data_IF_458867941902
#
_entry.id   IF_458867941902
#
_cell.length_a   1.000
_cell.length_b   1.000
_cell.length_c   1.000
_cell.angle_alpha   90.00
_cell.angle_beta   90.00
_cell.angle_gamma   90.00
#
_symmetry.space_group_name_H-M   'P 1'
#
loop_
_entity.id
_entity.type
_entity.pdbx_description
1 polymer ?
#
# COMPACT_ATOMS: atom_id res chain seq x y z
N UNK A 1 -3.40 9.80 -10.09
CA UNK A 1 -1.91 10.55 -9.70
C UNK A 1 -1.57 9.97 -8.30
N UNK A 2 -2.20 11.00 -7.21
CA UNK A 2 -2.08 10.18 -6.02
C UNK A 2 -1.86 9.22 -5.60
N UNK A 3 -3.52 8.59 -5.79
CA UNK A 3 -3.81 7.43 -5.02
C UNK A 3 -3.30 6.32 -6.05
N UNK A 4 -2.95 6.70 -7.48
CA UNK A 4 -1.94 5.60 -8.00
C UNK A 4 -0.53 5.81 -7.91
N UNK A 5 0.15 6.14 -7.54
CA UNK A 5 0.96 6.93 -7.16
C UNK A 5 1.43 5.68 -5.78
N UNK A 6 0.34 5.80 -4.99
CA UNK A 6 0.20 4.91 -3.48
C UNK A 6 -0.35 3.76 -4.14
N UNK A 7 -0.71 3.22 -4.96
CA UNK A 7 -1.26 2.39 -5.31
C UNK A 7 -0.34 1.25 -6.04
N UNK A 8 1.26 1.42 -6.55
CA UNK A 8 2.15 1.60 -7.03
C UNK A 8 2.86 0.79 -6.53
N UNK A 9 3.30 2.08 -5.13
CA UNK A 9 4.22 1.91 -3.76
C UNK A 9 3.70 0.54 -3.32
N UNK A 10 2.50 0.16 -3.03
CA UNK A 10 2.02 -1.07 -2.01
C UNK A 10 2.57 -2.06 -2.88
N UNK A 11 2.21 -2.19 -4.14
CA UNK A 11 2.31 -3.09 -5.08
C UNK A 11 3.69 -3.52 -4.88
N UNK A 12 4.57 -2.80 -5.53
CA UNK A 12 6.32 -3.03 -5.10
C UNK A 12 6.48 -3.54 -4.02
N UNK A 13 6.04 -2.70 -2.74
CA UNK A 13 6.56 -3.23 -1.52
C UNK A 13 5.50 -4.43 -1.11
N UNK A 14 5.04 -4.99 -1.80
CA UNK A 14 4.39 -6.52 -1.52
C UNK A 14 5.40 -7.48 -2.00
N UNK A 15 6.00 -7.08 -3.31
CA UNK A 15 6.25 -7.70 -4.36
C UNK A 15 7.63 -8.19 -3.77
N UNK A 16 8.51 -7.11 -3.04
CA UNK A 16 9.53 -6.92 -2.25
C UNK A 16 9.64 -7.67 -1.03
N UNK A 17 8.97 -7.84 -0.50
CA UNK A 17 8.99 -8.45 1.09
C UNK A 17 9.05 -10.21 0.25
N UNK A 18 10.17 -10.31 0.99
CA UNK A 18 10.80 -11.87 1.05
C UNK A 18 10.46 -12.93 1.63
N UNK A 19 9.85 -12.93 3.00
CA UNK A 19 9.15 -13.75 3.58
C UNK A 19 7.54 -14.20 3.90
N UNK A 20 6.75 -13.24 3.46
CA UNK A 20 5.57 -12.91 3.41
C UNK A 20 4.99 -11.94 2.24
N UNK A 21 4.71 -12.09 1.13
CA UNK A 21 4.06 -11.08 -0.02
C UNK A 21 2.87 -10.78 0.40
N UNK A 22 2.35 -10.34 1.52
CA UNK A 22 1.11 -9.63 2.71
C UNK A 22 1.81 -8.66 3.44
N UNK A 23 1.00 -8.33 3.53
CA UNK A 23 1.18 -7.04 4.79
C UNK A 23 -0.28 -6.77 5.43
N UNK A 24 -0.55 -5.94 6.51
CA UNK A 24 -1.37 -5.50 7.15
C UNK A 24 -1.82 -3.69 6.74
N UNK A 25 -3.06 -3.32 7.12
CA UNK A 25 -3.22 -1.97 7.32
C UNK A 25 -1.88 -0.56 7.60
N UNK A 26 -1.74 -1.52 8.52
CA UNK A 26 -0.80 -1.00 9.55
C UNK A 26 0.60 -0.81 9.17
N UNK A 27 1.12 -2.07 8.63
CA UNK A 27 2.21 -2.06 7.96
C UNK A 27 2.20 -1.33 6.61
N UNK A 28 1.41 -1.36 5.71
CA UNK A 28 0.90 -0.47 4.79
C UNK A 28 1.36 1.10 5.31
N UNK A 29 0.59 1.09 6.28
CA UNK A 29 0.87 2.72 6.83
C UNK A 29 2.37 3.17 6.95
N UNK A 30 3.02 2.53 7.70
CA UNK A 30 4.60 2.64 7.61
C UNK A 30 5.30 2.83 6.40
N UNK A 31 4.70 2.70 5.42
CA UNK A 31 5.53 3.04 3.89
C UNK A 31 4.83 4.17 3.78
N UNK A 32 3.97 4.81 4.12
CA UNK A 32 3.41 6.47 3.53
C UNK A 32 3.73 7.72 4.46
N UNK A 33 3.63 6.91 6.30
CA UNK A 33 4.15 7.73 6.74
C UNK A 33 5.62 8.35 7.00
N UNK A 34 6.04 9.53 6.93
CA UNK A 34 7.39 9.26 6.92
C UNK A 34 7.56 9.31 8.63
N UNK A 35 8.52 9.17 8.71
CA UNK A 35 8.87 8.58 10.32
C UNK A 35 9.54 10.32 10.70
N UNK A 36 9.24 10.31 12.14
CA UNK A 36 9.87 11.50 12.86
C UNK A 36 11.62 10.97 12.71
N UNK A 37 12.17 11.98 12.34
CA UNK A 37 13.74 12.08 12.87
C UNK A 37 14.12 12.87 14.27
N UNK A 38 14.78 12.80 14.96
CA UNK A 38 15.04 12.64 16.44
C UNK A 38 15.23 14.02 16.73
N UNK A 39 15.20 14.89 15.57
CA UNK A 39 15.72 16.74 15.41
C UNK A 39 14.90 17.20 14.76
N UNK A 40 14.10 16.86 14.39
CA UNK A 40 12.98 17.71 13.72
C UNK A 40 11.44 17.79 14.89
N UNK A 41 11.95 19.10 15.50
CA UNK A 41 10.63 19.55 16.17
C UNK A 41 9.17 19.95 15.70
N UNK A 42 9.60 20.51 14.30
CA UNK A 42 8.30 20.97 13.23
C UNK A 42 7.77 20.10 12.61
N UNK A 43 7.64 18.89 12.97
CA UNK A 43 7.47 17.32 12.67
C UNK A 43 5.76 17.95 12.43
N UNK A 44 5.10 18.49 11.44
CA UNK A 44 3.76 18.75 11.13
C UNK A 44 3.13 17.76 9.91
N UNK A 45 2.99 16.37 10.19
CA UNK A 45 1.96 15.64 9.56
C UNK A 45 0.45 15.72 9.41
N UNK A 46 -0.39 16.22 8.60
CA UNK A 46 -1.21 16.03 8.66
C UNK A 46 -1.67 13.87 8.37
N UNK A 47 -1.78 13.08 9.47
CA UNK A 47 -1.99 12.04 9.32
C UNK A 47 -3.76 11.18 8.74
N UNK A 48 -4.18 12.13 9.05
CA UNK A 48 -5.79 11.93 8.15
C UNK A 48 -5.50 11.97 6.73
N UNK A 49 -4.62 12.31 6.10
CA UNK A 49 -4.39 12.89 4.61
C UNK A 49 -4.09 11.14 4.18
N UNK A 50 -2.79 10.99 4.65
CA UNK A 50 -2.50 9.68 4.12
C UNK A 50 -2.96 8.64 4.77
N UNK A 51 -4.23 8.35 5.68
CA UNK A 51 -4.66 7.75 5.95
C UNK A 51 -5.99 7.50 4.67
N UNK A 52 -6.37 8.48 4.28
CA UNK A 52 -7.49 8.23 3.69
C UNK A 52 -6.94 8.32 1.94
N UNK A 53 -5.23 8.73 1.87
CA UNK A 53 -4.62 8.22 0.33
C UNK A 53 -4.59 6.63 0.60
N UNK A 54 -4.51 6.03 1.86
CA UNK A 54 -3.76 4.45 1.57
C UNK A 54 -5.45 3.73 1.82
N UNK A 55 -6.76 4.22 2.53
CA UNK A 55 -7.68 3.32 2.16
C UNK A 55 -8.19 3.51 1.04
N UNK A 56 -8.07 4.78 -0.07
CA UNK A 56 -8.30 4.88 -1.32
C UNK A 56 -7.52 4.05 -2.32
N UNK A 57 -6.25 3.79 -1.73
CA UNK A 57 -5.52 3.20 -3.01
C UNK A 57 -5.69 1.42 -2.66
N UNK A 58 -5.98 1.01 -1.43
CA UNK A 58 -6.12 -0.40 -1.09
C UNK A 58 -7.32 -0.50 -1.44
N UNK A 59 -8.33 0.64 -1.16
CA UNK A 59 -10.27 -0.04 -2.21
C UNK A 59 -10.37 -0.43 -3.32
N UNK A 60 -8.82 0.84 -4.22
CA UNK A 60 -8.89 0.97 -5.22
C UNK A 60 -7.73 -0.67 -5.90
N UNK A 61 -7.01 -0.97 -5.60
CA UNK A 61 -6.30 -2.32 -5.63
C UNK A 61 -7.38 -3.75 -5.30
N UNK A 62 -7.92 -3.79 -4.26
CA UNK A 62 -9.52 -4.87 -4.31
C UNK A 62 -10.37 -4.58 -5.24
N UNK A 63 -10.42 -3.81 -5.98
CA UNK A 63 -11.51 -3.78 -6.85
C UNK A 63 -11.08 -4.20 -7.97
N UNK A 64 -9.58 -3.73 -8.42
CA UNK A 64 -9.03 -4.04 -9.39
C UNK A 64 -8.51 -5.59 -9.75
N UNK A 65 -8.38 -6.48 -8.31
CA UNK A 65 -8.11 -7.78 -8.18
C UNK A 65 -6.26 -7.63 -7.88
N UNK A 66 -6.15 -6.31 -8.04
CA UNK A 66 -4.75 -6.55 -8.05
C UNK A 66 -4.25 -6.99 -6.78
N UNK A 67 -4.57 -6.69 -5.24
CA UNK A 67 -4.47 -8.15 -4.27
C UNK A 67 -5.66 -8.27 -3.70
N UNK A 68 -5.17 -9.80 -2.95
CA UNK A 68 -6.44 -10.46 -2.38
C UNK A 68 -6.00 -9.88 -0.92
N UNK A 69 -7.52 -10.19 0.31
CA UNK A 69 -7.37 -10.51 1.47
C UNK A 69 -7.42 -11.65 2.48
N UNK A 70 -6.83 -12.03 3.23
CA UNK A 70 -7.34 -12.77 3.91
C UNK A 70 -8.88 -12.68 4.72
N UNK A 71 -9.41 -11.33 4.83
CA UNK A 71 -10.86 -11.91 5.34
C UNK A 71 -11.56 -11.48 4.33
N UNK A 72 -13.05 -11.69 4.41
CA UNK A 72 -14.07 -11.18 3.14
C UNK A 72 -14.10 -9.97 3.72
N UNK A 73 -14.67 -9.21 2.00
CA UNK A 73 -14.84 -7.77 1.91
C UNK A 73 -16.11 -7.29 2.96
N UNK A 74 -15.86 -6.18 3.66
CA UNK A 74 -16.49 -5.69 4.87
C UNK A 74 -16.49 -6.19 6.50
N UNK A 75 -15.50 -6.53 6.35
CA UNK A 75 -14.57 -7.32 8.05
C UNK A 75 -13.72 -6.03 8.22
N UNK A 76 -13.88 -4.92 8.92
CA UNK A 76 -12.59 -4.09 9.26
C UNK A 76 -12.28 -4.49 10.53
N UNK A 77 -11.34 -5.46 10.25
CA UNK A 77 -10.18 -5.95 11.89
C UNK A 77 -8.98 -5.49 11.11
N UNK A 78 -8.23 -4.41 10.58
CA UNK A 78 -7.27 -3.88 9.78
C UNK A 78 -5.95 -4.25 10.16
N UNK A 79 -5.59 -4.74 11.40
CA UNK A 79 -4.61 -4.88 11.66
C UNK A 79 -4.60 -6.83 11.72
N UNK A 80 -5.68 -7.56 11.64
CA UNK A 80 -5.96 -9.04 11.09
C UNK A 80 -5.39 -9.17 10.05
N UNK A 81 -6.37 -8.38 8.95
CA UNK A 81 -6.30 -8.53 7.93
C UNK A 81 -4.93 -8.35 6.77
N UNK A 82 -4.92 -9.58 6.37
CA UNK A 82 -3.12 -9.30 5.50
C UNK A 82 -4.00 -9.06 4.02
N UNK A 83 -3.41 -8.14 3.40
CA UNK A 83 -3.21 -8.12 1.69
C UNK A 83 -2.45 -8.48 1.01
N UNK A 84 -2.42 -9.94 0.45
CA UNK A 84 -1.03 -10.01 -0.59
C UNK A 84 -1.47 -10.07 -2.22
N UNK A 85 -0.35 -9.66 -2.63
CA UNK A 85 -0.10 -9.73 -4.13
C UNK A 85 -0.83 -10.76 -5.30
N UNK A 86 -1.66 -10.54 -6.30
CA UNK A 86 -2.06 -11.32 -6.87
C UNK A 86 -1.04 -11.87 -8.51
N UNK A 87 -1.22 -12.15 -8.93
CA UNK A 87 -1.17 -12.43 -10.80
C UNK A 87 -1.20 -11.00 -11.20
N UNK A 88 -2.32 -10.59 -11.18
CA UNK A 88 -2.35 -9.53 -12.28
C UNK A 88 -2.13 -8.56 -11.16
N UNK A 89 -1.90 -7.67 -10.00
CA UNK A 89 -0.85 -7.53 -9.32
C UNK A 89 0.33 -7.05 -9.57
N UNK A 90 0.70 -8.48 -10.15
CA UNK A 90 2.54 -8.38 -10.74
C UNK A 90 2.42 -8.03 -12.40
N UNK A 91 1.62 -8.35 -12.93
CA UNK A 91 1.34 -7.95 -14.41
C UNK A 91 1.32 -6.48 -14.68
N UNK A 92 0.47 -5.95 -13.54
CA UNK A 92 0.05 -4.48 -13.54
C UNK A 92 1.78 -3.50 -13.29
N UNK A 93 2.29 -4.31 -12.51
CA UNK A 93 3.81 -3.63 -11.85
C UNK A 93 4.43 -3.99 -12.96
N UNK A 94 4.85 -5.26 -13.59
CA UNK A 94 6.37 -5.03 -14.81
C UNK A 94 5.21 -4.36 -15.97
N UNK A 95 4.46 -4.11 -16.27
CA UNK A 95 3.92 -2.84 -17.19
C UNK A 95 4.08 -1.58 -17.13
N UNK A 96 4.62 -1.19 -15.50
CA UNK A 96 4.27 0.54 -15.43
C UNK A 96 5.33 0.59 -14.42
N UNK A 97 6.80 -0.62 -14.21
CA UNK A 97 8.12 -0.30 -14.14
C UNK A 97 8.91 0.44 -15.34
N UNK A 98 8.55 0.42 -16.26
CA UNK A 98 9.05 0.72 -17.69
C UNK A 98 9.13 2.40 -18.03
N UNK A 99 8.13 3.04 -16.85
CA UNK A 99 7.82 4.51 -16.80
C UNK A 99 8.79 5.08 -16.52
N UNK A 100 9.84 4.48 -15.25
CA UNK A 100 9.53 5.40 -14.46
C UNK A 100 11.94 5.63 -14.89
N UNK A 101 12.10 5.27 -15.48
CA UNK A 101 13.65 5.04 -16.16
C UNK A 101 14.08 5.16 -17.52
N UNK A 102 12.74 6.45 -18.14
CA UNK A 102 12.99 6.96 -19.54
C UNK A 102 13.03 8.30 -18.95
#
# INVERSE_FOLDING_TARGET
MQTELASQLILERLDASSEMHSATMSQMRMWFIPQKSENEDNYSINPRYFEAVLVRAVGFLLEKGYVVSTLPDGVEDGDVQLFSLTDDGKRYLEQHQTEIYD
#
